data_IF_811197656491
#
_entry.id   IF_811197656491
#
_cell.length_a   1.000
_cell.length_b   1.000
_cell.length_c   1.000
_cell.angle_alpha   90.00
_cell.angle_beta   90.00
_cell.angle_gamma   90.00
#
_symmetry.space_group_name_H-M   'P 1'
#
loop_
_entity.id
_entity.type
_entity.pdbx_description
1 polymer ?
#
# COMPACT_ATOMS: atom_id res chain seq x y z
N UNK A 1 -20.40 17.27 -2.25
CA UNK A 1 -19.63 16.78 -3.08
C UNK A 1 -18.40 16.67 -1.78
N UNK A 2 -18.01 16.24 -1.59
CA UNK A 2 -16.68 15.92 -0.56
C UNK A 2 -15.54 16.43 -1.05
N UNK A 3 -14.92 17.71 -0.24
CA UNK A 3 -13.95 18.30 -0.67
C UNK A 3 -12.47 17.49 0.17
N UNK A 4 -11.54 17.67 -0.39
CA UNK A 4 -10.40 16.81 0.09
C UNK A 4 -10.33 18.60 1.46
N UNK A 5 -9.94 17.65 2.66
CA UNK A 5 -9.51 18.46 3.76
C UNK A 5 -7.80 18.35 3.86
N UNK A 6 -7.35 19.13 4.70
CA UNK A 6 -6.01 19.31 4.49
C UNK A 6 -5.72 17.84 5.65
N UNK A 7 -4.22 17.23 5.53
CA UNK A 7 -4.37 16.30 6.37
C UNK A 7 -2.79 16.54 6.74
N UNK A 8 -2.36 15.88 7.92
CA UNK A 8 -0.92 15.93 8.23
C UNK A 8 -0.32 15.00 8.02
N UNK A 9 0.68 14.16 8.03
CA UNK A 9 1.38 12.78 7.62
C UNK A 9 1.97 13.25 8.86
N UNK A 10 2.28 12.77 10.26
CA UNK A 10 2.82 13.08 11.28
C UNK A 10 3.74 11.96 11.18
N UNK A 11 3.75 10.83 10.94
CA UNK A 11 4.35 9.15 10.54
C UNK A 11 4.13 8.45 9.67
N UNK A 12 5.08 7.88 8.75
CA UNK A 12 4.49 7.24 8.01
C UNK A 12 6.05 5.67 8.33
N UNK A 13 5.37 5.02 7.40
CA UNK A 13 6.67 3.31 7.97
C UNK A 13 5.82 2.51 6.63
N UNK A 14 6.77 1.79 6.71
CA UNK A 14 6.43 0.33 5.60
C UNK A 14 7.11 -0.80 6.00
N UNK A 15 6.89 -2.38 4.92
CA UNK A 15 7.75 -3.24 5.42
C UNK A 15 8.21 -3.49 3.95
N UNK A 16 8.53 -4.43 3.24
CA UNK A 16 8.96 -5.18 2.17
C UNK A 16 9.83 -6.61 2.53
N UNK A 17 9.84 -7.51 1.98
CA UNK A 17 11.14 -8.86 1.94
C UNK A 17 12.28 -8.28 1.58
N UNK A 18 12.57 -7.48 0.44
CA UNK A 18 13.83 -7.19 -0.15
C UNK A 18 13.60 -5.50 0.00
N UNK A 19 13.46 -4.63 0.53
CA UNK A 19 13.37 -3.30 0.52
C UNK A 19 14.51 -2.41 -0.31
N UNK A 20 13.75 -1.74 -1.36
CA UNK A 20 14.55 -0.74 -2.07
C UNK A 20 14.86 0.17 -1.69
N UNK A 21 15.76 0.93 -1.37
CA UNK A 21 16.21 2.87 -1.22
C UNK A 21 15.98 3.58 -2.84
N UNK A 22 14.87 3.87 -3.01
CA UNK A 22 14.63 4.89 -3.75
C UNK A 22 14.84 5.93 -3.82
N UNK A 23 16.14 6.50 -2.63
CA UNK A 23 16.80 8.13 -2.83
C UNK A 23 18.12 7.03 -3.51
N UNK A 24 18.71 6.03 -3.46
CA UNK A 24 19.74 5.67 -3.85
C UNK A 24 19.54 5.56 -5.28
N UNK A 25 20.73 5.88 -6.26
CA UNK A 25 20.69 5.80 -7.61
C UNK A 25 20.30 4.28 -8.05
N UNK A 26 21.12 3.26 -7.62
CA UNK A 26 21.03 2.05 -7.45
C UNK A 26 19.31 1.72 -7.26
N UNK A 27 18.98 1.81 -6.24
CA UNK A 27 17.88 1.18 -5.77
C UNK A 27 16.53 2.22 -6.84
N UNK A 28 16.76 3.22 -7.00
CA UNK A 28 15.91 3.88 -7.79
C UNK A 28 15.79 3.29 -9.09
N UNK A 29 17.00 3.08 -9.80
CA UNK A 29 17.12 2.34 -10.91
C UNK A 29 16.44 1.28 -11.04
N UNK A 30 16.36 0.29 -9.83
CA UNK A 30 16.09 -0.72 -10.20
C UNK A 30 14.60 -1.35 -9.86
N UNK A 31 13.85 0.18 -8.83
CA UNK A 31 12.67 0.18 -9.20
C UNK A 31 12.24 0.51 -10.42
N UNK A 32 12.49 1.23 -11.56
CA UNK A 32 12.67 1.52 -12.81
C UNK A 32 12.83 0.50 -13.45
N UNK A 33 13.66 -0.70 -13.47
CA UNK A 33 13.48 -1.70 -14.20
C UNK A 33 12.48 -2.67 -14.10
N UNK A 34 11.61 -2.65 -13.20
CA UNK A 34 10.35 -3.58 -13.25
C UNK A 34 8.99 -2.82 -13.98
N UNK A 35 9.24 -1.26 -14.80
CA UNK A 35 8.40 -0.71 -15.85
C UNK A 35 8.90 -1.33 -17.05
N UNK A 36 8.19 -1.88 -17.86
CA UNK A 36 8.24 -1.96 -19.26
C UNK A 36 8.63 -0.71 -20.24
N UNK A 37 9.58 -0.61 -21.20
CA UNK A 37 10.16 0.73 -21.85
C UNK A 37 9.21 1.17 -22.64
N UNK A 38 7.82 0.70 -23.22
CA UNK A 38 6.95 1.79 -23.45
C UNK A 38 5.77 2.11 -22.74
N UNK A 39 5.65 1.73 -21.36
CA UNK A 39 5.20 2.62 -20.46
C UNK A 39 5.24 3.53 -20.13
N UNK A 40 5.41 4.43 -21.22
CA UNK A 40 5.90 6.03 -20.51
C UNK A 40 5.33 6.71 -19.67
N UNK A 41 3.79 6.51 -19.47
CA UNK A 41 3.20 7.07 -18.36
C UNK A 41 3.22 6.69 -16.77
N UNK A 42 3.93 5.20 -16.91
CA UNK A 42 4.33 4.54 -15.50
C UNK A 42 5.35 4.95 -15.44
N UNK A 43 6.90 4.90 -16.03
CA UNK A 43 8.04 6.33 -15.87
C UNK A 43 7.74 6.83 -15.78
N UNK A 44 6.83 8.15 -15.98
CA UNK A 44 6.50 9.43 -15.97
C UNK A 44 6.07 9.34 -14.03
N UNK A 45 5.23 8.71 -14.04
CA UNK A 45 4.22 8.35 -12.64
C UNK A 45 5.11 7.99 -11.55
N UNK A 46 6.33 7.32 -11.78
CA UNK A 46 7.30 6.38 -10.93
C UNK A 46 8.48 7.26 -10.57
N UNK A 47 8.72 8.12 -11.75
CA UNK A 47 9.97 9.08 -11.41
C UNK A 47 9.77 10.80 -10.63
N UNK A 48 8.17 10.99 -10.90
CA UNK A 48 7.27 11.60 -10.05
C UNK A 48 7.77 11.12 -8.42
N UNK A 49 7.13 10.05 -8.18
CA UNK A 49 7.17 9.15 -6.86
C UNK A 49 8.24 9.36 -6.49
N UNK A 50 9.55 8.71 -6.91
CA UNK A 50 10.99 8.95 -6.62
C UNK A 50 11.41 10.33 -6.31
N UNK A 51 10.76 11.82 -7.27
CA UNK A 51 11.39 12.80 -6.75
C UNK A 51 10.91 13.29 -5.47
N UNK A 52 9.28 12.62 -4.95
CA UNK A 52 8.96 13.11 -4.00
C UNK A 52 9.65 12.13 -2.40
N UNK A 53 10.42 11.07 -2.45
CA UNK A 53 11.13 10.07 -1.92
C UNK A 53 12.02 11.17 -1.36
N UNK A 54 12.99 11.81 -2.62
CA UNK A 54 13.87 12.83 -2.31
C UNK A 54 13.95 13.59 -1.06
N UNK A 55 12.91 14.50 -2.17
CA UNK A 55 12.21 15.86 -1.20
C UNK A 55 11.84 15.48 0.49
N UNK A 56 10.83 14.90 0.42
CA UNK A 56 10.72 13.94 2.07
C UNK A 56 12.03 13.67 2.47
N UNK A 57 13.00 12.60 1.84
CA UNK A 57 14.27 12.70 2.60
C UNK A 57 15.15 14.14 2.88
N UNK A 58 15.16 14.82 1.67
CA UNK A 58 16.38 16.01 2.22
C UNK A 58 15.31 16.35 2.80
N UNK A 59 14.02 16.92 3.67
CA UNK A 59 13.37 16.88 4.38
C UNK A 59 13.68 16.77 6.11
N UNK A 60 14.24 15.34 5.85
CA UNK A 60 13.85 14.86 7.12
C UNK A 60 13.23 13.91 7.34
N UNK A 61 12.03 13.88 6.54
CA UNK A 61 10.86 12.86 6.68
C UNK A 61 11.06 11.52 5.82
N UNK A 62 11.89 11.10 5.26
CA UNK A 62 12.07 9.92 4.80
C UNK A 62 10.84 9.08 5.90
N UNK A 63 10.44 8.49 3.97
CA UNK A 63 9.75 6.94 4.74
C UNK A 63 10.66 5.73 5.19
N UNK A 64 10.38 5.17 5.92
CA UNK A 64 11.43 3.95 6.23
C UNK A 64 10.59 2.45 5.99
N UNK A 65 11.06 2.02 5.08
CA UNK A 65 10.64 0.73 4.97
C UNK A 65 11.51 -0.82 5.29
N UNK A 66 11.15 -1.37 6.59
CA UNK A 66 11.53 -2.16 6.95
C UNK A 66 11.88 -3.80 6.30
N UNK A 67 12.82 -4.48 6.12
CA UNK A 67 12.65 -5.83 6.17
C UNK A 67 12.21 -6.71 6.44
N UNK A 68 10.78 -7.14 6.72
CA UNK A 68 9.94 -8.11 7.12
C UNK A 68 8.88 -8.52 6.27
N UNK A 69 8.03 -9.05 6.90
CA UNK A 69 6.63 -9.21 6.35
C UNK A 69 5.83 -8.96 7.29
N UNK A 70 4.69 -8.30 6.17
CA UNK A 70 3.49 -7.55 6.50
C UNK A 70 2.58 -8.18 7.83
N UNK A 71 3.01 -9.17 8.23
CA UNK A 71 1.73 -9.42 9.26
C UNK A 71 2.38 -9.18 10.53
N UNK A 72 3.89 -9.86 10.84
CA UNK A 72 4.51 -9.68 11.86
C UNK A 72 5.33 -8.50 12.07
N UNK A 73 5.55 -7.94 11.10
CA UNK A 73 5.55 -6.20 10.84
C UNK A 73 4.37 -5.48 11.51
N UNK A 74 3.08 -5.69 10.81
CA UNK A 74 2.12 -4.39 11.15
C UNK A 74 1.76 -5.35 12.76
N UNK A 75 1.54 -6.64 13.07
CA UNK A 75 1.56 -6.39 14.63
C UNK A 75 2.47 -5.40 15.54
N UNK A 76 3.57 -5.52 15.36
CA UNK A 76 4.35 -4.38 16.06
C UNK A 76 4.09 -3.02 16.30
N UNK A 77 4.03 -2.53 14.77
CA UNK A 77 3.55 -1.48 14.45
C UNK A 77 1.88 -0.82 15.12
N UNK A 78 1.02 -1.96 14.83
CA UNK A 78 -0.25 -1.66 15.53
C UNK A 78 -0.16 -1.72 17.06
N UNK A 79 0.76 -2.04 17.74
CA UNK A 79 0.72 -2.20 19.39
C UNK A 79 1.43 -1.31 19.92
N UNK A 80 1.66 0.04 19.23
CA UNK A 80 2.45 1.30 19.87
C UNK A 80 1.67 2.46 18.98
N UNK A 81 0.78 2.45 18.78
CA UNK A 81 0.05 3.78 17.79
C UNK A 81 0.16 5.13 18.57
N UNK A 82 0.31 6.49 18.13
CA UNK A 82 0.01 7.77 18.48
C UNK A 82 -1.49 7.91 18.75
N UNK A 83 -1.34 7.77 20.18
CA UNK A 83 -3.05 8.48 20.35
C UNK A 83 -3.89 9.71 19.66
N UNK A 84 -3.19 10.34 19.42
CA UNK A 84 -3.82 11.54 18.68
C UNK A 84 -4.20 11.61 16.81
N UNK A 85 -3.44 10.59 16.42
CA UNK A 85 -3.47 10.71 15.04
C UNK A 85 -3.96 9.44 14.49
N UNK A 86 -4.71 9.46 13.54
CA UNK A 86 -5.72 7.88 12.64
C UNK A 86 -4.66 7.69 12.29
N UNK A 87 -4.72 6.37 12.95
CA UNK A 87 -3.35 5.07 11.60
C UNK A 87 -4.39 4.81 10.64
N UNK A 88 -3.21 4.81 9.36
CA UNK A 88 -3.56 4.32 8.06
C UNK A 88 -2.95 3.35 7.79
N UNK A 89 -3.18 2.07 7.87
CA UNK A 89 -2.76 0.91 6.90
C UNK A 89 -3.55 0.81 5.68
N UNK A 90 -2.17 0.73 4.80
CA UNK A 90 -2.85 0.80 2.65
C UNK A 90 -1.68 -0.34 2.47
N UNK A 91 -2.57 -1.19 2.18
CA UNK A 91 -2.00 -2.02 0.90
C UNK A 91 -2.30 -2.24 -0.09
N UNK A 92 -1.83 -2.38 -1.52
CA UNK A 92 -2.00 -2.32 -3.21
C UNK A 92 -1.08 -3.34 -3.60
N UNK A 93 -2.20 -4.79 -4.74
CA UNK A 93 -1.46 -5.57 -4.92
C UNK A 93 -0.50 -5.88 -3.97
N UNK A 94 -0.74 -6.46 -3.13
CA UNK A 94 0.36 -7.18 -2.53
C UNK A 94 -0.47 -8.25 -1.98
N UNK A 95 -1.42 -9.11 -1.69
CA UNK A 95 -1.75 -10.10 -1.26
C UNK A 95 -2.19 -11.51 -2.36
N UNK A 96 -1.84 -11.06 -3.64
CA UNK A 96 -1.71 -12.37 -4.48
C UNK A 96 -0.23 -13.05 -4.60
N UNK A 97 0.50 -11.89 -3.95
CA UNK A 97 1.75 -12.18 -3.05
C UNK A 97 2.20 -12.80 -2.04
N UNK A 98 0.98 -13.41 -1.52
CA UNK A 98 1.37 -13.47 0.19
C UNK A 98 0.58 -15.21 0.05
N UNK A 99 0.90 -16.13 1.13
CA UNK A 99 0.81 -17.21 1.39
C UNK A 99 -0.55 -16.95 2.30
N UNK A 100 -1.39 -17.83 2.44
CA UNK A 100 -2.78 -17.40 2.94
C UNK A 100 -2.59 -17.36 4.46
N UNK A 101 -1.80 -17.95 4.73
CA UNK A 101 -1.85 -17.69 6.32
C UNK A 101 -1.24 -15.94 6.84
N UNK A 102 -0.22 -15.52 5.50
CA UNK A 102 0.44 -14.37 5.77
C UNK A 102 -0.91 -13.21 5.56
N UNK A 103 -2.21 -13.34 4.31
CA UNK A 103 -3.23 -12.15 4.37
C UNK A 103 -4.09 -12.81 5.75
N UNK A 104 -4.45 -13.87 6.65
CA UNK A 104 -5.01 -14.40 7.10
C UNK A 104 -4.47 -13.39 8.87
N UNK A 105 -2.91 -13.35 9.07
CA UNK A 105 -2.42 -12.55 9.95
C UNK A 105 -2.27 -11.27 10.33
N UNK A 106 -2.48 -10.63 8.56
CA UNK A 106 -2.59 -9.49 8.30
C UNK A 106 -4.05 -8.85 8.59
N UNK A 107 -4.81 -9.39 8.48
CA UNK A 107 -6.38 -9.25 8.43
C UNK A 107 -6.73 -9.08 10.03
N UNK A 108 -5.91 -10.34 10.81
CA UNK A 108 -6.57 -10.21 12.51
C UNK A 108 -5.09 -8.84 13.14
N UNK A 109 -4.42 -9.14 12.67
CA UNK A 109 -4.12 -7.85 13.47
C UNK A 109 -4.34 -6.21 13.05
N UNK A 110 -4.86 -6.13 11.71
CA UNK A 110 -5.77 -5.19 11.32
C UNK A 110 -6.47 -4.71 12.53
N UNK A 111 -7.46 -6.05 12.48
CA UNK A 111 -8.77 -6.43 13.27
C UNK A 111 -8.66 -6.29 14.85
N UNK A 112 -8.08 -6.56 15.33
CA UNK A 112 -7.81 -6.25 17.15
C UNK A 112 -7.31 -5.15 17.04
N UNK A 113 -5.98 -4.20 15.91
CA UNK A 113 -6.03 -2.82 16.58
C UNK A 113 -7.12 -1.74 16.84
N UNK A 114 -7.73 -2.39 15.79
CA UNK A 114 -9.46 -1.86 15.07
C UNK A 114 -10.52 -1.58 16.75
N UNK A 115 -10.49 -3.03 17.55
CA UNK A 115 -10.74 -2.79 18.87
C UNK A 115 -10.09 -1.93 19.78
N UNK A 116 -9.08 -1.47 19.69
CA UNK A 116 -8.71 -0.64 20.76
C UNK A 116 -8.48 0.64 20.48
N UNK A 117 -8.52 1.28 19.04
CA UNK A 117 -8.08 2.74 18.89
C UNK A 117 -8.60 2.71 17.25
N UNK A 118 -9.23 4.12 16.77
CA UNK A 118 -9.78 4.17 15.19
C UNK A 118 -8.74 3.87 14.26
N UNK A 119 -8.77 3.07 13.54
CA UNK A 119 -8.05 2.53 12.37
C UNK A 119 -8.41 2.47 11.02
N UNK A 120 -8.35 3.02 10.00
CA UNK A 120 -8.34 2.80 8.58
C UNK A 120 -7.56 2.15 7.69
N UNK A 121 -8.14 1.29 7.38
CA UNK A 121 -7.67 0.03 6.26
C UNK A 121 -7.90 0.02 4.94
N UNK A 122 -6.86 0.75 4.53
CA UNK A 122 -7.40 0.83 2.60
C UNK A 122 -6.87 -0.21 2.03
N UNK A 123 -7.18 -0.98 0.87
CA UNK A 123 -6.68 -1.55 0.34
C UNK A 123 -7.35 -1.53 -1.43
N UNK A 124 -6.06 -1.35 -1.68
CA UNK A 124 -6.40 -1.48 -3.33
C UNK A 124 -5.76 -3.54 -4.03
N UNK A 125 -6.71 -4.26 -3.77
CA UNK A 125 -6.26 -5.47 -4.28
C UNK A 125 -7.40 -6.06 -4.84
N UNK A 126 -6.90 -7.29 -6.14
CA UNK A 126 -7.69 -8.18 -7.04
C UNK A 126 -8.85 -8.73 -6.38
N UNK A 127 -10.23 -8.91 -6.91
CA UNK A 127 -10.98 -9.41 -6.02
C UNK A 127 -10.87 -11.13 -6.61
N UNK A 128 -10.62 -12.04 -5.78
CA UNK A 128 -10.48 -13.20 -5.96
C UNK A 128 -11.65 -13.64 -6.54
N UNK A 129 -11.99 -14.37 -7.88
CA UNK A 129 -12.68 -15.26 -8.65
C UNK A 129 -12.76 -16.57 -8.64
N UNK A 130 -13.63 -17.18 -8.59
CA UNK A 130 -13.24 -18.77 -9.00
C UNK A 130 -14.28 -18.75 -10.14
N UNK A 131 -13.63 -19.22 -10.98
CA UNK A 131 -13.39 -19.74 -12.30
C UNK A 131 -13.38 -21.25 -12.72
N UNK A 132 -14.28 -21.82 -12.64
CA UNK A 132 -13.94 -23.36 -13.71
C UNK A 132 -13.29 -23.94 -12.10
N UNK A 133 -13.76 -23.71 -10.88
CA UNK A 133 -13.24 -24.40 -9.45
C UNK A 133 -11.38 -23.79 -9.24
N UNK A 134 -10.67 -22.73 -10.14
CA UNK A 134 -9.61 -21.88 -9.92
C UNK A 134 -9.93 -20.53 -9.52
N UNK A 135 -8.69 -20.50 -8.64
CA UNK A 135 -9.22 -18.43 -8.49
C UNK A 135 -8.20 -17.81 -9.28
N UNK A 136 -8.89 -16.91 -10.19
CA UNK A 136 -8.46 -16.20 -11.13
C UNK A 136 -8.81 -14.45 -10.97
N UNK A 137 -7.64 -13.78 -11.03
CA UNK A 137 -7.78 -11.98 -10.33
C UNK A 137 -8.32 -11.61 -11.15
N UNK A 138 -9.63 -10.60 -10.74
CA UNK A 138 -10.25 -9.76 -11.85
C UNK A 138 -9.49 -8.99 -12.54
N UNK A 139 -9.53 -8.15 -13.84
CA UNK A 139 -8.64 -7.74 -14.89
C UNK A 139 -8.09 -6.22 -13.94
N UNK A 140 -9.69 -5.96 -13.11
CA UNK A 140 -9.69 -4.59 -12.23
C UNK A 140 -9.48 -4.94 -10.39
N UNK A 141 -8.38 -4.19 -9.99
CA UNK A 141 -8.47 -4.10 -8.79
C UNK A 141 -9.95 -3.31 -7.86
N UNK A 142 -10.19 -3.48 -6.65
CA UNK A 142 -10.87 -2.86 -6.14
C UNK A 142 -10.34 -1.93 -4.73
N UNK A 143 -10.74 -0.57 -5.40
CA UNK A 143 -10.32 0.23 -4.00
C UNK A 143 -11.33 0.29 -2.42
N UNK A 144 -11.10 -0.41 -1.84
CA UNK A 144 -12.00 -0.46 -0.28
C UNK A 144 -10.87 0.18 1.14
N UNK A 145 -12.33 0.33 1.88
CA UNK A 145 -11.95 1.50 3.11
C UNK A 145 -12.72 0.33 4.33
N UNK A 146 -11.54 -0.07 5.09
CA UNK A 146 -12.85 -1.11 6.02
C UNK A 146 -13.28 -2.22 5.42
N UNK A 147 -13.21 -2.95 4.59
CA UNK A 147 -13.51 -3.81 3.43
C UNK A 147 -14.83 -3.43 2.39
N UNK A 148 -15.42 -1.87 2.77
CA UNK A 148 -16.33 -1.47 2.18
C UNK A 148 -15.87 -0.85 0.60
N UNK A 149 -16.03 -1.41 -0.41
CA UNK A 149 -15.84 -1.41 -1.83
C UNK A 149 -16.05 0.25 -2.29
N UNK A 150 -15.19 1.32 -2.34
CA UNK A 150 -15.38 2.51 -3.22
C UNK A 150 -15.64 2.56 -4.39
N UNK A 151 -14.53 0.82 -5.21
CA UNK A 151 -14.83 1.88 -7.07
C UNK A 151 -13.89 0.73 -7.14
N UNK A 152 -13.58 0.60 -8.70
CA UNK A 152 -12.99 -0.06 -9.58
C UNK A 152 -11.68 0.48 -9.61
N UNK A 153 -10.50 0.01 -9.61
CA UNK A 153 -9.45 0.82 -10.36
C UNK A 153 -8.16 0.04 -11.11
N UNK A 154 -7.60 0.85 -11.98
CA UNK A 154 -6.69 0.16 -12.76
C UNK A 154 -5.31 -0.87 -12.29
N UNK A 155 -4.94 -1.69 -12.42
CA UNK A 155 -3.58 -2.10 -11.50
C UNK A 155 -2.33 -1.56 -10.70
N UNK A 156 -2.36 -0.44 -11.73
CA UNK A 156 -1.65 0.56 -11.50
C UNK A 156 -2.13 1.67 -11.06
N UNK A 157 -3.24 1.35 -10.96
CA UNK A 157 -3.36 3.08 -9.70
C UNK A 157 -4.26 4.08 -10.34
N UNK A 158 -4.41 4.29 -11.69
CA UNK A 158 -5.61 4.90 -12.28
C UNK A 158 -6.05 4.58 -13.81
N UNK A 159 -7.10 4.55 -13.84
CA UNK A 159 -8.09 5.72 -13.40
C UNK A 159 -8.78 5.14 -12.18
N UNK A 160 -9.82 5.54 -11.53
CA UNK A 160 -10.67 4.81 -10.34
C UNK A 160 -11.88 4.86 -11.29
N UNK A 161 -13.02 4.18 -11.09
CA UNK A 161 -13.91 4.23 -10.91
C UNK A 161 -14.95 4.41 -9.92
N UNK A 162 -15.99 4.97 -9.97
CA UNK A 162 -16.83 5.03 -8.55
C UNK A 162 -18.12 4.36 -9.68
N UNK A 163 -19.02 3.82 -8.67
CA UNK A 163 -19.88 3.07 -9.08
C UNK A 163 -20.97 4.50 -9.58
#
# INVERSE_FOLDING_TARGET
MLLPVEVEIVARRGCDLDPLDPVAEDGSHQLMSFVWPWQLHRHERLAGALAVARAEAAAGRAAVVDAAPAGEWLERQLAHREADALTVVWQSITEMYWPATESERVREAVAQAREHQPLAHITMEHPDRIVDGRVEHAAHAQLAVDGDVLGKVHPHGIPLWLP
#
